data_IF_209964352945
#
_entry.id   IF_209964352945
#
_cell.length_a   1.000
_cell.length_b   1.000
_cell.length_c   1.000
_cell.angle_alpha   90.00
_cell.angle_beta   90.00
_cell.angle_gamma   90.00
#
_symmetry.space_group_name_H-M   'P 1'
#
loop_
_entity.id
_entity.type
_entity.pdbx_description
1 polymer ?
#
# COMPACT_ATOMS: atom_id res chain seq x y z
N UNK A 1 -18.95 10.80 -14.56
CA UNK A 1 -19.00 12.44 -14.10
C UNK A 1 -17.62 13.52 -14.88
N UNK A 2 -18.13 14.64 -14.89
CA UNK A 2 -17.06 15.81 -15.32
C UNK A 2 -16.12 15.87 -13.69
N UNK A 3 -14.88 15.83 -13.56
CA UNK A 3 -13.81 16.07 -13.25
C UNK A 3 -13.68 17.43 -12.58
N UNK A 4 -14.09 18.18 -13.33
CA UNK A 4 -13.97 19.55 -12.31
C UNK A 4 -15.55 20.28 -11.76
N UNK A 5 -15.92 19.08 -12.01
CA UNK A 5 -17.59 19.43 -11.03
C UNK A 5 -17.06 18.82 -9.88
N UNK A 6 -16.30 18.93 -9.04
CA UNK A 6 -16.32 18.53 -7.76
C UNK A 6 -16.95 18.34 -6.49
N UNK A 7 -17.87 19.49 -6.79
CA UNK A 7 -19.00 19.50 -5.52
C UNK A 7 -20.25 18.97 -5.74
N UNK A 8 -20.08 18.10 -7.11
CA UNK A 8 -20.69 16.44 -7.10
C UNK A 8 -20.74 15.25 -6.83
N UNK A 9 -18.89 15.07 -6.63
CA UNK A 9 -18.77 14.24 -5.52
C UNK A 9 -19.44 13.24 -4.55
N UNK A 10 -19.56 14.14 -4.02
CA UNK A 10 -20.62 13.52 -2.71
C UNK A 10 -21.39 12.57 -3.09
N UNK A 11 -22.04 13.04 -4.44
CA UNK A 11 -23.25 12.43 -4.76
C UNK A 11 -22.79 10.66 -5.14
N UNK A 12 -21.93 10.64 -5.03
CA UNK A 12 -21.61 9.14 -5.69
C UNK A 12 -20.21 8.75 -4.50
N UNK A 13 -20.03 9.51 -3.06
CA UNK A 13 -19.13 9.04 -2.64
C UNK A 13 -19.92 9.37 -0.86
N UNK A 14 -20.74 8.77 -0.79
CA UNK A 14 -21.33 8.76 0.69
C UNK A 14 -21.13 8.27 1.60
N UNK A 15 -19.64 8.14 1.67
CA UNK A 15 -18.84 7.07 2.80
C UNK A 15 -17.40 8.21 2.98
N UNK A 16 -17.28 9.39 1.79
CA UNK A 16 -16.64 10.39 2.13
C UNK A 16 -15.14 9.26 2.19
N UNK A 17 -15.04 8.94 1.16
CA UNK A 17 -13.70 8.27 0.61
C UNK A 17 -12.39 9.47 0.61
N UNK A 18 -12.80 10.24 -0.41
CA UNK A 18 -12.07 11.28 -1.06
C UNK A 18 -11.75 12.52 0.96
N UNK A 19 -12.07 12.37 1.76
CA UNK A 19 -11.90 12.82 2.90
C UNK A 19 -10.49 11.59 3.70
N UNK A 20 -11.06 10.30 3.67
CA UNK A 20 -10.12 9.65 4.07
C UNK A 20 -8.28 9.35 3.31
N UNK A 21 -9.12 9.61 1.40
CA UNK A 21 -7.39 9.79 1.10
C UNK A 21 -6.69 11.05 1.14
N UNK A 22 -7.33 12.48 1.56
CA UNK A 22 -7.10 13.53 1.58
C UNK A 22 -6.04 13.41 2.95
N UNK A 23 -6.92 12.44 3.89
CA UNK A 23 -6.11 12.65 5.18
C UNK A 23 -4.75 12.03 5.39
N UNK A 24 -4.49 11.56 3.98
CA UNK A 24 -3.37 10.21 4.33
C UNK A 24 -1.74 10.92 5.11
N UNK A 25 -1.19 12.54 5.04
CA UNK A 25 -0.49 12.88 5.66
C UNK A 25 -0.61 13.17 7.16
N UNK A 26 -1.40 13.25 7.66
CA UNK A 26 -1.90 13.79 9.33
C UNK A 26 -2.28 12.28 9.66
N UNK A 27 -2.63 11.61 9.28
CA UNK A 27 -2.59 9.24 9.31
C UNK A 27 -1.28 9.33 9.53
N UNK A 28 -0.36 9.78 8.36
CA UNK A 28 1.13 8.85 8.54
C UNK A 28 1.96 9.60 10.23
N UNK A 29 1.95 10.87 10.28
CA UNK A 29 2.02 11.87 11.22
C UNK A 29 1.31 11.24 12.73
N UNK A 30 -0.11 11.09 12.54
CA UNK A 30 -0.48 10.60 13.98
C UNK A 30 -0.35 8.80 14.03
N UNK A 31 -0.41 7.82 13.33
CA UNK A 31 0.43 6.63 13.55
C UNK A 31 2.11 6.89 13.83
N UNK A 32 3.22 7.74 13.47
CA UNK A 32 4.11 7.74 14.16
C UNK A 32 4.37 8.39 15.57
N UNK A 33 3.34 9.08 16.20
CA UNK A 33 3.37 9.95 17.12
C UNK A 33 3.27 8.32 18.20
N UNK A 34 2.27 8.05 17.78
CA UNK A 34 1.03 6.87 18.68
C UNK A 34 2.16 5.87 18.52
N UNK A 35 2.71 5.26 18.03
CA UNK A 35 3.29 4.20 17.83
C UNK A 35 4.74 4.39 18.89
N UNK A 36 5.27 5.72 18.93
CA UNK A 36 6.30 6.28 19.88
C UNK A 36 5.93 6.23 21.14
N UNK A 37 4.59 6.03 21.35
CA UNK A 37 3.67 6.05 23.11
C UNK A 37 3.29 4.65 23.23
N UNK A 38 3.10 3.56 22.51
CA UNK A 38 2.37 2.94 22.89
C UNK A 38 2.80 1.60 23.55
N UNK A 39 2.72 0.97 24.23
CA UNK A 39 3.53 0.14 25.49
C UNK A 39 3.87 -0.55 24.64
N UNK A 40 5.09 -1.02 24.74
CA UNK A 40 6.63 -2.32 24.41
C UNK A 40 7.18 -2.72 25.34
N UNK A 41 7.22 -3.50 25.93
CA UNK A 41 7.96 -4.43 26.84
C UNK A 41 9.36 -5.01 25.65
N UNK A 42 10.08 -4.84 26.94
CA UNK A 42 11.82 -5.28 26.58
C UNK A 42 11.70 -6.88 25.86
N UNK A 43 11.88 -6.63 24.40
CA UNK A 43 11.58 -7.83 23.41
C UNK A 43 13.65 -8.14 23.40
N UNK A 44 13.63 -9.63 23.62
CA UNK A 44 14.46 -10.54 22.87
C UNK A 44 15.25 -10.41 22.18
N UNK A 45 16.62 -10.83 21.67
CA UNK A 45 17.35 -10.63 20.64
C UNK A 45 16.28 -11.14 19.45
N UNK A 46 16.44 -9.97 18.11
CA UNK A 46 15.23 -10.39 16.79
C UNK A 46 16.19 -10.74 16.09
N UNK A 47 16.25 -11.97 15.59
CA UNK A 47 16.99 -12.82 14.06
C UNK A 47 15.94 -12.08 12.58
N UNK A 48 14.65 -12.46 12.69
CA UNK A 48 14.23 -12.27 11.41
C UNK A 48 12.83 -12.08 12.24
N UNK A 49 11.99 -11.42 11.12
CA UNK A 49 10.42 -10.43 11.41
C UNK A 49 9.50 -10.98 10.14
N UNK A 50 8.71 -11.63 11.20
CA UNK A 50 7.19 -12.10 9.53
C UNK A 50 6.14 -10.67 10.35
N UNK A 51 5.41 -10.54 9.46
CA UNK A 51 4.60 -9.32 9.34
C UNK A 51 3.33 -9.80 8.91
N UNK A 52 2.45 -10.85 9.63
CA UNK A 52 0.96 -11.35 8.76
C UNK A 52 0.07 -10.49 9.03
N UNK A 53 -0.51 -10.14 7.61
CA UNK A 53 -1.84 -9.24 7.61
C UNK A 53 -2.22 -9.34 6.03
N UNK A 54 -3.62 -8.68 5.68
CA UNK A 54 -4.21 -9.00 4.37
C UNK A 54 -4.69 -7.44 3.80
N UNK A 55 -4.75 -7.11 2.50
CA UNK A 55 -4.96 -5.91 1.87
C UNK A 55 -4.20 -5.15 2.55
N UNK A 56 -4.95 -3.73 2.68
CA UNK A 56 -4.22 -2.66 3.37
C UNK A 56 -3.28 -2.36 4.85
N UNK A 57 -3.48 -3.35 5.34
CA UNK A 57 -2.59 -3.92 6.70
C UNK A 57 -1.47 -4.63 5.72
N UNK A 58 -1.17 -5.65 4.91
CA UNK A 58 -0.57 -5.85 4.36
C UNK A 58 0.31 -4.94 3.64
N UNK A 59 -0.30 -4.20 2.79
CA UNK A 59 0.25 -3.39 2.23
C UNK A 59 1.30 -2.20 2.42
N UNK A 60 0.72 -1.95 4.17
CA UNK A 60 1.51 -0.63 4.34
C UNK A 60 3.07 -1.82 5.31
N UNK A 61 2.56 -3.23 5.47
CA UNK A 61 3.68 -3.92 5.60
C UNK A 61 5.09 -3.94 4.16
N UNK A 62 4.39 -4.14 3.23
CA UNK A 62 5.06 -4.40 1.87
C UNK A 62 5.69 -2.86 1.92
N UNK A 63 5.26 -1.71 2.29
CA UNK A 63 5.90 -0.77 1.79
C UNK A 63 7.01 -0.55 2.95
N UNK A 64 6.82 -0.62 3.93
CA UNK A 64 8.05 -0.64 5.08
C UNK A 64 9.21 -1.74 4.61
N UNK A 65 8.70 -2.99 4.87
CA UNK A 65 9.76 -3.76 4.11
C UNK A 65 10.64 -3.46 3.27
N UNK A 66 10.05 -2.90 1.67
CA UNK A 66 11.02 -2.14 1.19
C UNK A 66 11.63 -1.17 0.99
N UNK A 67 11.23 -0.06 2.31
CA UNK A 67 12.21 1.05 2.25
C UNK A 67 12.89 0.97 3.32
N UNK A 68 13.38 -0.04 4.45
CA UNK A 68 14.26 -0.49 5.07
C UNK A 68 15.47 -1.88 4.53
N UNK A 69 14.78 -2.41 3.61
CA UNK A 69 15.78 -3.31 3.16
C UNK A 69 17.12 -3.02 2.92
N UNK A 70 17.65 -1.54 3.08
CA UNK A 70 18.95 -1.90 2.82
C UNK A 70 19.60 -1.42 3.97
N UNK A 71 18.40 -1.30 5.20
CA UNK A 71 19.24 -0.96 6.61
C UNK A 71 19.04 -1.64 7.96
N UNK A 72 17.99 -2.34 7.64
CA UNK A 72 17.33 -3.60 8.18
C UNK A 72 18.37 -4.70 8.74
N UNK A 73 18.51 -5.35 9.71
CA UNK A 73 20.14 -6.11 9.84
C UNK A 73 19.10 -7.51 9.94
N UNK A 74 17.92 -7.65 9.98
CA UNK A 74 16.93 -8.67 10.04
C UNK A 74 16.30 -9.27 8.83
N UNK A 75 16.09 -10.03 8.43
CA UNK A 75 15.30 -10.43 7.20
C UNK A 75 13.51 -9.78 7.82
N UNK A 76 12.67 -9.07 6.66
CA UNK A 76 11.32 -8.90 7.04
C UNK A 76 10.86 -9.62 6.05
N UNK A 77 9.59 -10.21 6.32
CA UNK A 77 8.97 -11.52 5.45
C UNK A 77 7.46 -11.07 5.78
N UNK A 78 6.62 -10.51 4.53
CA UNK A 78 4.98 -10.50 4.82
C UNK A 78 4.14 -11.24 4.14
N UNK A 79 3.78 -11.81 5.12
CA UNK A 79 2.50 -13.05 5.25
C UNK A 79 1.44 -12.59 4.87
N UNK A 80 0.67 -13.20 3.58
CA UNK A 80 -0.56 -13.20 3.20
C UNK A 80 -1.21 -14.40 3.07
N UNK A 81 -1.17 -15.35 4.42
CA UNK A 81 -1.93 -16.73 4.50
C UNK A 81 -2.19 -16.85 5.16
N UNK A 82 -3.07 -18.65 5.58
CA UNK A 82 -3.12 -18.94 6.73
C UNK A 82 -1.97 -19.19 7.34
N UNK A 83 -1.73 -19.07 8.41
CA UNK A 83 -0.83 -19.91 8.98
C UNK A 83 0.99 -18.90 9.51
N UNK A 84 1.92 -19.90 9.73
CA UNK A 84 3.34 -19.00 9.46
C UNK A 84 4.06 -20.13 8.39
N UNK A 85 5.40 -18.98 8.37
CA UNK A 85 6.16 -19.75 7.55
C UNK A 85 6.73 -21.06 8.84
N UNK A 86 7.44 -22.27 8.41
CA UNK A 86 7.69 -22.79 9.17
C UNK A 86 8.96 -22.72 9.68
N UNK A 87 9.68 -21.82 9.41
CA UNK A 87 11.11 -21.07 10.33
C UNK A 87 10.83 -19.76 10.91
N UNK A 88 9.62 -19.66 11.29
CA UNK A 88 8.78 -18.47 12.10
C UNK A 88 8.35 -19.54 13.36
N UNK A 89 9.20 -19.52 14.10
CA UNK A 89 9.26 -20.47 15.25
C UNK A 89 10.37 -19.89 16.25
N UNK A 90 10.27 -19.65 17.62
CA UNK A 90 11.01 -19.43 18.85
C UNK A 90 11.12 -17.93 19.20
N UNK A 91 11.63 -18.01 19.99
CA UNK A 91 12.01 -16.24 20.31
C UNK A 91 13.10 -15.53 20.06
N UNK A 92 13.66 -16.19 19.01
CA UNK A 92 14.82 -15.35 17.87
C UNK A 92 13.84 -14.75 16.56
N UNK A 93 12.44 -15.20 16.47
CA UNK A 93 11.47 -14.57 15.80
C UNK A 93 10.46 -13.45 16.32
N UNK A 94 10.38 -12.52 15.70
CA UNK A 94 9.31 -11.63 15.91
C UNK A 94 8.21 -11.60 14.72
N UNK A 95 6.91 -11.83 15.42
CA UNK A 95 5.87 -12.16 14.32
C UNK A 95 4.79 -11.21 15.05
N UNK A 96 4.35 -9.95 14.06
CA UNK A 96 3.45 -8.89 13.98
C UNK A 96 2.62 -8.96 13.31
N UNK A 97 1.12 -8.77 13.97
CA UNK A 97 -0.02 -9.42 13.41
C UNK A 97 -0.82 -7.79 13.08
N UNK A 98 -0.57 -7.63 11.75
CA UNK A 98 -1.78 -6.20 11.33
C UNK A 98 -2.95 -6.52 10.70
N UNK A 99 -3.82 -6.27 11.75
CA UNK A 99 -5.08 -6.04 11.33
C UNK A 99 -6.17 -4.80 11.27
N UNK A 100 -6.45 -4.16 10.65
CA UNK A 100 -7.59 -3.34 10.65
C UNK A 100 -8.66 -3.38 11.62
N UNK A 101 -9.62 -4.68 11.08
CA UNK A 101 -10.43 -4.75 12.04
C UNK A 101 -10.40 -5.71 12.94
N UNK A 102 -9.34 -6.25 13.18
CA UNK A 102 -8.84 -7.18 14.61
C UNK A 102 -9.59 -8.54 14.31
N UNK A 103 -10.63 -8.68 12.57
CA UNK A 103 -11.13 -10.20 12.61
C UNK A 103 -10.71 -10.86 11.24
N UNK A 104 -9.17 -10.68 10.72
CA UNK A 104 -8.90 -11.33 9.59
C UNK A 104 -8.90 -12.62 10.02
N UNK A 105 -9.17 -13.63 8.90
CA UNK A 105 -9.31 -15.42 9.33
C UNK A 105 -7.78 -15.35 9.27
N UNK A 106 -6.97 -14.85 8.18
CA UNK A 106 -5.66 -15.77 7.95
C UNK A 106 -4.88 -14.79 9.06
N UNK A 107 -5.15 -14.04 9.40
CA UNK A 107 -4.22 -13.12 10.68
C UNK A 107 -4.64 -13.66 11.86
N UNK A 108 -5.73 -13.73 12.03
CA UNK A 108 -5.83 -15.00 13.51
C UNK A 108 -5.37 -16.51 13.39
N UNK A 109 -5.36 -16.99 12.39
CA UNK A 109 -4.73 -18.00 11.94
C UNK A 109 -3.10 -18.30 11.99
N UNK A 110 -2.56 -17.12 11.54
CA UNK A 110 -1.23 -16.88 12.05
C UNK A 110 -0.71 -16.64 13.38
N UNK A 111 -1.48 -16.02 13.37
CA UNK A 111 -1.62 -15.52 15.26
C UNK A 111 -1.81 -16.48 16.12
N UNK A 112 -2.55 -17.45 16.48
CA UNK A 112 -2.82 -18.49 16.97
C UNK A 112 -1.69 -19.78 16.53
N UNK A 113 -0.72 -20.31 15.46
CA UNK A 113 0.04 -20.52 15.13
C UNK A 113 1.78 -20.13 15.69
N UNK A 114 1.65 -18.31 15.97
CA UNK A 114 2.60 -17.85 16.57
C UNK A 114 3.06 -18.02 18.44
N UNK A 115 1.64 -17.98 18.71
CA UNK A 115 1.90 -18.09 20.22
C UNK A 115 2.32 -19.68 20.09
N UNK A 116 1.93 -20.95 19.36
CA UNK A 116 1.96 -22.39 19.77
C UNK A 116 3.78 -22.18 19.41
N UNK A 117 4.16 -21.57 18.30
CA UNK A 117 5.35 -21.58 17.99
C UNK A 117 6.45 -20.92 18.62
N UNK A 118 5.91 -20.15 19.83
CA UNK A 118 6.67 -19.46 20.93
C UNK A 118 7.47 -18.42 20.36
N UNK A 119 6.75 -17.52 19.36
CA UNK A 119 7.56 -16.15 18.65
C UNK A 119 7.24 -14.92 19.77
N UNK A 120 8.17 -14.22 19.73
CA UNK A 120 7.74 -13.10 20.24
C UNK A 120 6.85 -12.05 19.28
N UNK A 121 5.70 -11.35 19.99
CA UNK A 121 4.51 -10.93 19.65
C UNK A 121 4.17 -9.69 19.48
N UNK A 122 3.97 -8.97 18.18
CA UNK A 122 3.13 -7.59 18.80
C UNK A 122 1.81 -7.79 17.53
N UNK A 123 0.58 -6.87 18.02
CA UNK A 123 -0.52 -7.11 17.76
C UNK A 123 -0.43 -5.45 17.41
N UNK A 124 -1.08 -5.29 16.09
CA UNK A 124 -1.66 -3.90 15.59
C UNK A 124 -3.28 -4.08 15.01
N UNK A 125 -4.47 -3.41 15.75
CA UNK A 125 -5.71 -3.46 14.99
C UNK A 125 -6.31 -1.92 15.54
N UNK A 126 -7.67 -1.96 14.83
CA UNK A 126 -8.77 -1.03 15.78
C UNK A 126 -9.46 -1.54 16.66
N UNK A 127 -9.60 -2.92 16.98
CA UNK A 127 -10.03 -4.00 18.02
C UNK A 127 -10.30 -5.28 17.41
N UNK A 128 -11.13 -5.50 17.62
CA UNK A 128 -11.60 -6.99 17.11
C UNK A 128 -10.87 -8.57 18.08
N UNK A 129 -11.44 -9.19 17.64
CA UNK A 129 -10.79 -10.64 17.97
C UNK A 129 -9.13 -10.22 18.16
N UNK A 130 -8.93 -10.14 17.12
CA UNK A 130 -7.03 -10.15 17.35
C UNK A 130 -6.81 -9.33 18.88
N UNK A 131 -7.43 -7.83 18.62
CA UNK A 131 -6.72 -7.47 20.02
C UNK A 131 -7.40 -7.87 21.20
N UNK A 132 -8.58 -8.74 21.48
CA UNK A 132 -8.77 -9.24 22.61
C UNK A 132 -8.03 -10.84 22.94
N UNK A 133 -7.73 -11.35 21.95
CA UNK A 133 -7.03 -12.82 22.20
C UNK A 133 -5.25 -11.94 22.72
N UNK A 134 -4.69 -11.10 21.96
CA UNK A 134 -3.66 -10.38 22.61
C UNK A 134 -3.51 -10.17 24.24
N UNK A 135 -4.71 -9.29 24.44
CA UNK A 135 -4.84 -8.73 25.72
C UNK A 135 -4.94 -9.63 26.92
N UNK A 136 -5.68 -11.04 26.65
CA UNK A 136 -5.63 -11.95 27.17
C UNK A 136 -4.72 -12.67 27.58
N UNK A 137 -3.86 -13.10 26.44
CA UNK A 137 -2.40 -13.36 26.66
C UNK A 137 -1.60 -12.56 27.20
N UNK A 138 -1.51 -11.59 27.58
CA UNK A 138 -0.82 -10.40 27.85
C UNK A 138 0.31 -10.15 27.31
N UNK A 139 -0.14 -10.21 25.92
CA UNK A 139 0.66 -9.45 24.88
C UNK A 139 0.61 -8.24 24.49
N UNK A 140 1.85 -7.29 23.86
CA UNK A 140 1.61 -6.13 23.56
C UNK A 140 0.47 -5.80 22.04
N UNK A 141 -0.96 -5.44 22.78
CA UNK A 141 -1.84 -4.80 21.65
C UNK A 141 -1.66 -3.60 21.71
N UNK A 142 -1.33 -3.07 20.40
CA UNK A 142 -1.35 -2.03 19.95
C UNK A 142 -2.21 -1.67 19.21
N UNK A 143 -3.84 -0.73 19.87
CA UNK A 143 -4.63 -0.09 19.54
C UNK A 143 -4.77 1.33 18.24
N UNK A 144 -5.32 1.70 17.30
CA UNK A 144 -5.53 2.80 16.89
C UNK A 144 -6.84 2.89 16.69
N UNK A 145 -6.97 4.69 16.51
CA UNK A 145 -8.42 4.56 16.42
C UNK A 145 -8.24 5.10 14.62
N UNK A 146 -9.40 4.79 14.17
CA UNK A 146 -9.47 4.89 12.31
C UNK A 146 -11.21 4.32 12.14
N UNK A 147 -11.79 5.53 11.59
CA UNK A 147 -13.53 5.15 10.96
C UNK A 147 -13.36 5.45 9.60
N UNK A 148 -13.36 4.54 8.77
CA UNK A 148 -13.41 3.90 7.29
C UNK A 148 -12.66 2.73 7.02
N UNK A 149 -12.30 2.84 5.70
CA UNK A 149 -11.94 1.91 4.78
C UNK A 149 -10.71 1.36 5.66
N UNK A 150 -10.38 -0.20 5.47
CA UNK A 150 -8.94 -0.77 5.95
C UNK A 150 -7.76 0.17 5.04
N UNK A 151 -8.53 0.39 3.06
CA UNK A 151 -7.68 0.57 2.52
C UNK A 151 -6.94 1.85 2.26
N UNK A 152 -8.09 2.41 3.35
CA UNK A 152 -7.19 3.96 3.30
C UNK A 152 -7.02 4.90 5.14
N UNK A 153 -6.42 3.16 5.28
CA UNK A 153 -5.90 3.39 6.63
C UNK A 153 -4.29 2.79 6.46
N UNK A 154 -3.82 3.18 5.70
CA UNK A 154 -2.44 2.44 5.21
C UNK A 154 -1.31 3.60 5.83
N UNK A 155 -1.46 4.96 6.22
CA UNK A 155 -0.83 5.95 7.14
C UNK A 155 -0.36 5.25 8.08
N UNK A 156 -1.84 4.57 8.69
CA UNK A 156 -1.38 3.70 10.53
C UNK A 156 -1.07 2.71 9.94
N UNK A 157 -0.96 1.61 8.96
CA UNK A 157 -0.27 0.54 9.10
C UNK A 157 1.24 0.73 8.60
N UNK A 158 0.91 1.81 7.86
CA UNK A 158 3.16 1.51 7.59
C UNK A 158 3.23 2.30 8.79
N UNK A 159 2.89 3.64 9.59
CA UNK A 159 3.71 4.09 11.02
C UNK A 159 3.47 3.83 11.72
N UNK A 160 2.61 3.11 12.38
CA UNK A 160 2.61 2.13 13.75
C UNK A 160 4.07 0.92 13.51
N UNK A 161 4.37 0.23 12.33
CA UNK A 161 5.07 -0.21 12.18
C UNK A 161 6.30 0.12 12.57
N UNK A 162 6.57 1.19 11.45
CA UNK A 162 7.81 1.78 11.11
C UNK A 162 8.85 2.42 12.71
N UNK A 163 7.78 3.31 13.86
CA UNK A 163 7.42 3.31 15.13
C UNK A 163 7.91 2.17 15.90
N UNK A 164 7.56 0.56 15.70
CA UNK A 164 7.90 -0.24 16.42
C UNK A 164 9.46 -0.53 15.88
N UNK A 165 9.73 -0.58 14.48
CA UNK A 165 11.20 -0.77 14.44
C UNK A 165 12.14 0.08 14.93
N UNK A 166 11.42 1.49 14.81
CA UNK A 166 12.64 2.38 15.18
C UNK A 166 12.48 2.10 16.87
N UNK A 167 11.61 1.57 17.38
CA UNK A 167 11.99 1.56 19.27
C UNK A 167 12.77 0.33 19.49
N UNK A 168 12.91 -0.91 18.48
CA UNK A 168 13.19 -1.86 18.73
C UNK A 168 14.26 -2.11 18.33
N UNK A 169 15.25 -0.69 17.73
CA UNK A 169 16.53 -0.39 17.41
C UNK A 169 17.12 -1.34 15.74
N UNK A 170 15.86 -1.43 14.89
CA UNK A 170 15.84 -2.37 13.92
C UNK A 170 16.54 -1.45 12.80
N UNK A 171 15.83 -0.35 12.83
CA UNK A 171 16.16 1.09 12.29
C UNK A 171 16.81 2.16 13.03
N UNK A 172 17.52 3.12 12.09
CA UNK A 172 17.99 4.33 12.65
C UNK A 172 16.63 5.35 13.00
N UNK A 173 16.59 6.32 13.53
CA UNK A 173 15.81 7.44 14.05
C UNK A 173 14.66 8.21 12.53
N UNK A 174 13.56 7.51 12.26
CA UNK A 174 13.12 7.93 11.28
C UNK A 174 12.08 9.48 11.41
N UNK A 175 12.73 10.45 12.54
CA UNK A 175 11.32 11.31 12.81
C UNK A 175 11.95 12.05 11.91
N UNK A 176 12.80 12.50 11.27
CA UNK A 176 12.81 13.96 10.32
C UNK A 176 12.63 12.94 9.10
N UNK A 177 12.51 11.77 8.62
CA UNK A 177 12.06 10.83 7.59
C UNK A 177 10.65 11.22 7.29
N UNK A 178 9.99 10.69 8.02
CA UNK A 178 8.48 11.16 8.43
C UNK A 178 7.83 12.50 8.01
N UNK A 179 8.56 13.24 8.77
CA UNK A 179 8.11 14.64 8.90
C UNK A 179 8.10 15.45 8.04
N UNK A 180 9.26 15.22 6.45
CA UNK A 180 9.81 15.64 5.59
C UNK A 180 8.82 14.85 4.39
N UNK A 181 8.07 13.49 4.56
CA UNK A 181 7.35 13.08 3.73
C UNK A 181 5.81 13.48 4.25
N UNK A 182 5.57 13.60 5.48
CA UNK A 182 3.96 14.15 5.38
C UNK A 182 4.19 15.77 4.79
N UNK A 183 5.08 16.75 5.08
CA UNK A 183 5.47 17.89 4.51
C UNK A 183 5.33 17.93 3.06
N UNK A 184 5.87 16.89 2.31
CA UNK A 184 5.67 16.64 1.01
C UNK A 184 4.60 16.12 0.49
N UNK A 185 4.20 15.22 1.31
CA UNK A 185 2.30 15.20 0.73
C UNK A 185 1.27 16.24 0.80
N UNK A 186 1.17 17.05 1.98
CA UNK A 186 0.64 18.25 2.00
C UNK A 186 0.94 19.31 0.79
N UNK A 187 2.40 19.33 0.49
CA UNK A 187 2.16 20.10 -0.58
C UNK A 187 1.89 20.04 -1.90
N UNK A 188 2.04 18.31 -2.09
CA UNK A 188 1.65 17.26 -3.08
C UNK A 188 -0.01 17.71 -3.51
N UNK A 189 -0.79 17.62 -1.96
CA UNK A 189 -2.31 17.58 -2.41
C UNK A 189 -2.58 18.74 -2.49
N UNK A 190 -1.84 20.12 -2.81
CA UNK A 190 -2.36 21.48 -3.19
C UNK A 190 -2.66 21.37 -4.81
N UNK A 191 -2.31 20.09 -5.31
CA UNK A 191 -1.70 20.11 -6.69
C UNK A 191 -2.94 19.33 -7.13
N UNK A 192 -2.89 18.43 -6.61
CA UNK A 192 -3.91 17.15 -6.78
C UNK A 192 -5.48 16.94 -6.27
N UNK A 193 -5.83 17.97 -5.09
CA UNK A 193 -7.41 17.86 -4.28
C UNK A 193 -8.52 17.92 -5.32
N UNK A 194 -9.17 17.49 -5.02
CA UNK A 194 -10.58 17.62 -5.81
C UNK A 194 -10.93 19.66 -6.34
N UNK A 195 -10.68 20.44 -5.96
CA UNK A 195 -10.44 21.70 -5.81
C UNK A 195 -9.84 22.18 -7.40
N UNK A 196 -8.22 21.36 -7.41
CA UNK A 196 -7.87 21.83 -8.38
C UNK A 196 -8.46 21.10 -9.71
N UNK A 197 -8.33 22.12 -11.14
CA UNK A 197 -8.90 22.46 -11.84
C UNK A 197 -8.03 21.12 -12.85
N UNK A 198 -8.69 20.42 -13.94
CA UNK A 198 -8.60 18.94 -14.91
C UNK A 198 -7.25 19.50 -15.39
N UNK A 199 -7.51 20.88 -16.25
CA UNK A 199 -5.75 21.18 -16.84
C UNK A 199 -4.81 21.16 -15.94
N UNK A 200 -4.67 21.07 -14.50
CA UNK A 200 -3.49 21.56 -13.92
C UNK A 200 -3.16 20.64 -12.88
N UNK A 201 -4.49 19.40 -12.75
CA UNK A 201 -4.60 18.08 -11.85
C UNK A 201 -3.47 16.88 -12.42
N UNK A 202 -2.98 16.72 -12.22
CA UNK A 202 -1.79 15.46 -12.94
C UNK A 202 -2.80 14.22 -12.66
N UNK A 203 -3.30 14.18 -11.53
CA UNK A 203 -4.11 12.69 -10.86
C UNK A 203 -5.27 13.19 -11.46
N UNK A 204 -6.43 13.40 -12.28
CA UNK A 204 -7.14 14.02 -12.97
C UNK A 204 -7.00 13.37 -14.27
N UNK A 205 -5.94 13.88 -14.91
CA UNK A 205 -5.40 14.03 -15.98
C UNK A 205 -5.11 12.17 -15.94
N UNK A 206 -4.27 11.54 -15.35
CA UNK A 206 -4.51 10.44 -15.12
C UNK A 206 -5.67 9.21 -15.72
N UNK A 207 -6.13 9.71 -14.43
CA UNK A 207 -7.75 9.35 -14.30
C UNK A 207 -8.59 8.83 -15.76
N UNK A 208 -8.68 10.02 -16.24
CA UNK A 208 -9.11 9.87 -17.71
C UNK A 208 -8.25 8.93 -18.93
N UNK A 209 -6.95 9.21 -18.83
CA UNK A 209 -6.18 8.27 -19.81
C UNK A 209 -6.17 6.72 -19.24
N UNK A 210 -6.49 6.72 -17.94
CA UNK A 210 -6.85 5.13 -17.74
C UNK A 210 -8.16 4.68 -17.93
N UNK A 211 -9.13 5.23 -18.51
CA UNK A 211 -10.71 4.89 -18.72
C UNK A 211 -10.73 4.09 -20.13
N UNK A 212 -11.17 2.88 -19.66
CA UNK A 212 -11.34 1.97 -21.00
C UNK A 212 -10.36 1.29 -21.28
N UNK A 213 -9.29 1.40 -20.20
CA UNK A 213 -8.09 0.41 -20.40
C UNK A 213 -7.83 -0.59 -19.13
N UNK A 214 -6.93 -1.22 -19.80
CA UNK A 214 -6.17 -2.81 -18.71
C UNK A 214 -5.21 -2.28 -18.13
N UNK A 215 -4.49 -1.47 -17.18
CA UNK A 215 -3.59 -1.24 -16.87
C UNK A 215 -2.70 -2.41 -16.29
N UNK A 216 -1.43 -2.30 -16.47
CA UNK A 216 -0.66 -2.61 -15.64
C UNK A 216 0.47 -1.94 -15.30
N UNK A 217 0.90 -1.96 -14.01
CA UNK A 217 1.89 -0.35 -12.93
C UNK A 217 3.27 -1.65 -13.18
N UNK A 218 4.13 -1.12 -13.49
CA UNK A 218 5.45 -1.55 -13.55
C UNK A 218 6.26 -0.27 -12.09
N UNK A 219 6.94 -1.11 -11.69
CA UNK A 219 7.63 -0.24 -10.61
C UNK A 219 9.14 -1.53 -10.28
N UNK A 220 9.97 -0.49 -10.00
CA UNK A 220 11.05 -1.34 -9.54
C UNK A 220 11.93 -1.21 -8.02
N UNK A 221 12.51 -2.23 -7.33
CA UNK A 221 13.20 -1.87 -5.89
C UNK A 221 12.22 -1.24 -4.45
N UNK A 222 12.09 -0.24 -4.20
CA UNK A 222 11.33 -0.07 -2.91
C UNK A 222 10.25 0.51 -3.82
N UNK A 223 9.78 0.73 -4.91
CA UNK A 223 8.33 1.30 -5.45
C UNK A 223 7.51 0.30 -5.67
N UNK A 224 8.18 -1.60 -6.09
CA UNK A 224 7.33 -2.36 -6.33
C UNK A 224 6.05 -2.10 -5.49
N UNK A 225 6.19 -2.14 -3.78
CA UNK A 225 4.72 -2.22 -2.91
C UNK A 225 3.84 -0.81 -3.97
N UNK A 226 4.44 0.14 -4.18
CA UNK A 226 3.62 1.27 -4.74
C UNK A 226 2.62 0.79 -5.88
N UNK A 227 3.67 0.13 -6.76
CA UNK A 227 2.48 -0.11 -8.05
C UNK A 227 1.92 -1.59 -7.47
N UNK A 228 1.86 -2.26 -6.56
CA UNK A 228 0.98 -3.14 -6.10
C UNK A 228 -0.43 -2.93 -5.35
N UNK A 229 -0.09 -1.31 -5.06
CA UNK A 229 -0.55 -0.53 -4.14
C UNK A 229 -1.99 0.35 -5.28
N UNK A 230 -1.15 0.47 -6.10
CA UNK A 230 -1.79 1.29 -7.24
C UNK A 230 -3.27 0.32 -8.01
N UNK A 231 -2.40 -1.05 -7.89
CA UNK A 231 -3.44 -2.22 -8.63
C UNK A 231 -4.40 -2.04 -7.85
N UNK A 232 -4.48 -2.01 -6.76
CA UNK A 232 -5.10 -2.57 -5.37
C UNK A 232 -5.90 -1.36 -5.75
N UNK A 233 -6.02 -0.31 -5.53
CA UNK A 233 -6.80 0.97 -5.10
C UNK A 233 -7.72 1.13 -6.14
N UNK A 234 -7.26 0.77 -7.85
CA UNK A 234 -8.22 0.77 -8.96
C UNK A 234 -8.85 -0.08 -8.61
N UNK A 235 -8.44 -1.70 -8.16
CA UNK A 235 -9.56 -2.23 -8.21
C UNK A 235 -10.58 -2.00 -7.43
N UNK A 236 -10.33 -1.54 -5.91
CA UNK A 236 -11.26 -1.37 -4.75
C UNK A 236 -11.74 -0.29 -5.54
N UNK A 237 -11.26 0.89 -5.47
CA UNK A 237 -11.89 2.34 -5.39
C UNK A 237 -12.68 2.78 -6.41
N UNK A 238 -12.37 2.28 -7.61
CA UNK A 238 -12.59 2.70 -9.41
C UNK A 238 -13.49 0.87 -10.29
N UNK A 239 -13.57 -0.33 -9.42
CA UNK A 239 -14.04 -1.02 -9.76
C UNK A 239 -13.58 -2.01 -11.23
N UNK A 240 -12.35 -1.29 -11.29
CA UNK A 240 -11.58 -1.17 -12.47
C UNK A 240 -10.62 -2.67 -12.37
N UNK A 241 -10.24 -3.56 -13.61
CA UNK A 241 -9.12 -4.69 -13.58
C UNK A 241 -7.83 -3.36 -14.11
N UNK A 242 -7.15 -4.01 -13.17
CA UNK A 242 -5.57 -3.83 -13.13
C UNK A 242 -4.36 -5.02 -12.71
N UNK A 243 -3.38 -4.83 -13.27
CA UNK A 243 -2.35 -5.69 -12.60
C UNK A 243 -1.10 -4.48 -12.48
N UNK A 244 0.01 -5.07 -11.38
CA UNK A 244 0.92 -5.03 -11.34
C UNK A 244 2.13 -5.77 -11.76
N UNK A 245 3.39 -5.55 -11.87
CA UNK A 245 5.08 -6.10 -12.20
C UNK A 245 5.84 -5.34 -11.71
N UNK A 246 7.01 -6.13 -11.10
CA UNK A 246 8.32 -5.82 -10.52
C UNK A 246 9.28 -5.88 -11.79
N UNK A 247 9.80 -4.57 -12.42
CA UNK A 247 11.34 -4.94 -12.66
C UNK A 247 12.64 -4.85 -11.69
N UNK A 248 13.13 -5.96 -11.88
CA UNK A 248 13.63 -6.43 -13.42
C UNK A 248 12.66 -7.77 -13.80
N UNK A 249 12.18 -8.45 -12.84
CA UNK A 249 11.50 -9.38 -12.84
C UNK A 249 10.78 -9.96 -14.46
N UNK A 250 10.11 -8.82 -14.43
CA UNK A 250 9.12 -8.32 -16.19
C UNK A 250 9.57 -8.32 -17.06
N UNK A 251 11.58 -7.96 -17.12
CA UNK A 251 11.81 -8.02 -18.38
C UNK A 251 11.99 -9.79 -19.23
N UNK A 252 12.00 -10.61 -17.75
CA UNK A 252 12.41 -11.93 -18.27
C UNK A 252 10.96 -13.07 -18.66
N UNK A 253 9.93 -12.51 -18.67
CA UNK A 253 8.81 -12.80 -18.94
C UNK A 253 7.56 -12.37 -19.74
N UNK A 254 6.95 -11.01 -18.81
CA UNK A 254 5.96 -9.92 -19.32
C UNK A 254 6.39 -9.42 -20.52
N UNK A 255 7.77 -9.22 -20.43
CA UNK A 255 7.89 -8.40 -21.70
C UNK A 255 7.86 -9.40 -23.15
N UNK A 256 7.96 -10.29 -23.28
CA UNK A 256 7.72 -11.43 -24.32
C UNK A 256 5.99 -11.52 -24.30
N UNK A 257 5.74 -11.21 -23.75
CA UNK A 257 4.16 -11.46 -24.06
C UNK A 257 3.08 -10.41 -24.77
N UNK A 258 3.86 -9.05 -25.37
CA UNK A 258 3.21 -7.99 -25.88
C UNK A 258 2.82 -8.22 -27.68
N UNK A 259 2.47 -9.82 -27.79
CA UNK A 259 2.31 -9.88 -28.91
C UNK A 259 0.50 -10.30 -29.12
N UNK A 260 0.41 -10.95 -28.06
CA UNK A 260 -1.48 -11.62 -28.32
C UNK A 260 -1.83 -11.59 -26.64
N UNK A 261 -3.19 -11.55 -26.90
CA UNK A 261 -4.29 -11.30 -28.04
C UNK A 261 -4.58 -9.88 -28.62
N UNK A 262 -3.96 -9.51 -29.91
CA UNK A 262 -4.42 -8.04 -30.38
C UNK A 262 -5.36 -7.55 -29.20
N UNK A 263 -6.45 -7.32 -29.66
CA UNK A 263 -7.46 -6.84 -29.28
C UNK A 263 -7.57 -6.34 -27.37
N UNK A 264 -7.03 -7.41 -26.80
CA UNK A 264 -6.61 -7.19 -25.16
C UNK A 264 -5.36 -6.12 -25.43
N UNK A 265 -4.34 -6.30 -25.84
CA UNK A 265 -3.43 -5.51 -26.26
C UNK A 265 -3.30 -3.90 -26.39
N UNK A 266 -4.39 -3.99 -27.90
CA UNK A 266 -4.75 -2.69 -27.86
C UNK A 266 -5.75 -1.31 -27.25
N UNK A 267 -6.11 -1.92 -25.93
CA UNK A 267 -7.05 -1.89 -24.80
C UNK A 267 -5.97 -1.57 -23.29
N UNK A 268 -4.71 -2.15 -23.76
CA UNK A 268 -3.94 -2.19 -22.64
C UNK A 268 -2.68 -0.55 -22.61
N UNK A 269 -2.35 -0.63 -21.08
CA UNK A 269 -1.58 0.54 -21.04
C UNK A 269 -0.54 0.18 -20.01
N UNK A 270 0.54 0.24 -19.92
CA UNK A 270 1.58 0.16 -19.56
C UNK A 270 2.20 1.42 -18.66
N UNK A 271 2.20 1.57 -17.39
CA UNK A 271 2.42 2.56 -16.68
C UNK A 271 3.33 2.51 -15.80
N UNK A 272 4.75 2.97 -15.60
CA UNK A 272 5.50 3.02 -15.36
C UNK A 272 6.05 4.02 -13.81
N UNK A 273 6.34 3.27 -12.94
CA UNK A 273 6.05 4.15 -11.54
C UNK A 273 7.55 3.57 -11.14
N UNK A 274 8.42 5.25 -11.57
CA UNK A 274 9.64 5.74 -11.73
C UNK A 274 10.21 6.36 -9.74
N UNK A 275 11.35 6.19 -10.09
CA UNK A 275 11.48 7.03 -8.81
C UNK A 275 13.04 7.67 -8.68
N UNK A 276 13.82 8.62 -8.44
CA UNK A 276 14.76 9.22 -8.47
C UNK A 276 15.75 9.22 -7.83
N UNK A 277 15.60 8.11 -7.25
CA UNK A 277 16.40 6.56 -6.02
C UNK A 277 16.17 5.16 -6.66
N UNK A 278 16.05 5.09 -7.84
CA UNK A 278 16.30 3.73 -8.80
C UNK A 278 17.84 3.87 -9.24
N UNK A 279 17.75 2.66 -8.61
CA UNK A 279 19.24 2.18 -9.41
C UNK A 279 19.50 2.41 -11.45
N UNK A 280 20.50 2.81 -11.49
CA UNK A 280 20.99 3.25 -12.79
C UNK A 280 20.74 2.25 -13.67
N UNK A 281 20.90 0.86 -13.37
CA UNK A 281 20.33 -0.12 -14.12
C UNK A 281 18.94 -0.47 -14.25
N UNK A 282 17.95 -0.01 -13.40
CA UNK A 282 16.69 -0.15 -13.66
C UNK A 282 16.13 0.82 -14.69
N UNK A 283 16.80 1.98 -14.11
CA UNK A 283 16.12 3.51 -15.03
C UNK A 283 16.17 3.16 -16.37
N UNK A 284 17.57 2.41 -16.95
CA UNK A 284 18.14 1.84 -17.69
C UNK A 284 16.53 1.03 -18.64
N UNK A 285 16.64 -0.13 -17.86
CA UNK A 285 15.50 -1.11 -17.97
C UNK A 285 13.78 -0.60 -18.22
N UNK A 286 13.89 0.81 -17.37
CA UNK A 286 12.50 1.44 -17.73
C UNK A 286 12.09 1.87 -18.91
N UNK A 287 13.36 2.35 -19.55
CA UNK A 287 13.60 3.47 -20.69
C UNK A 287 13.38 2.30 -21.82
N UNK A 288 13.92 1.09 -21.68
CA UNK A 288 14.15 0.06 -22.93
C UNK A 288 12.63 -0.76 -23.14
N UNK A 289 12.35 -1.29 -21.60
CA UNK A 289 11.13 -1.90 -21.67
C UNK A 289 9.70 -0.68 -22.27
N UNK A 290 9.85 0.54 -22.10
CA UNK A 290 9.13 1.17 -22.28
C UNK A 290 8.79 1.54 -23.82
N UNK A 291 10.08 1.82 -24.57
CA UNK A 291 10.24 1.95 -25.89
C UNK A 291 9.89 0.50 -26.72
N UNK A 292 10.43 -0.58 -26.24
CA UNK A 292 9.73 -2.15 -27.16
C UNK A 292 8.62 -1.98 -26.82
N UNK A 293 7.65 -1.95 -25.79
CA UNK A 293 6.39 -2.07 -25.72
C UNK A 293 5.85 -1.08 -26.28
N UNK A 294 5.77 0.46 -26.52
CA UNK A 294 5.64 1.11 -27.31
C UNK A 294 5.67 0.69 -29.14
N UNK A 295 6.95 -0.18 -29.42
CA UNK A 295 7.04 -0.47 -30.57
C UNK A 295 6.23 -1.61 -30.86
N UNK A 296 5.64 -2.14 -30.65
CA UNK A 296 4.39 -3.65 -30.12
C UNK A 296 2.98 -2.62 -30.42
N UNK A 297 2.90 -1.28 -30.05
CA UNK A 297 1.87 -0.01 -30.03
C UNK A 297 0.62 -0.31 -28.46
N UNK A 298 1.46 -0.86 -27.53
CA UNK A 298 0.93 -0.90 -26.28
C UNK A 298 1.32 0.87 -25.73
N UNK A 299 0.51 1.51 -25.40
CA UNK A 299 0.27 3.09 -24.75
C UNK A 299 0.86 2.63 -23.30
N UNK A 300 1.77 3.12 -22.87
CA UNK A 300 2.96 3.93 -22.38
C UNK A 300 2.62 5.32 -21.91
N UNK A 301 2.94 5.28 -20.50
CA UNK A 301 3.06 6.56 -19.95
C UNK A 301 3.44 6.50 -18.34
N UNK A 302 4.68 7.61 -17.71
CA UNK A 302 4.99 7.32 -16.25
C UNK A 302 4.94 8.13 -15.87
N UNK A 303 5.05 8.16 -14.06
CA UNK A 303 4.72 8.55 -12.98
C UNK A 303 6.12 9.05 -12.49
N UNK A 304 7.11 9.97 -12.47
CA UNK A 304 8.50 9.74 -11.58
C UNK A 304 7.99 10.76 -10.07
N UNK A 305 8.06 10.21 -8.93
CA UNK A 305 8.25 10.18 -7.44
C UNK A 305 9.88 11.12 -7.36
N UNK A 306 9.22 11.66 -7.10
CA UNK A 306 10.71 13.20 -6.72
C UNK A 306 10.52 13.25 -5.47
N UNK A 307 11.75 13.57 -4.83
CA UNK A 307 11.65 13.95 -3.33
C UNK A 307 13.08 13.54 -2.84
N UNK A 308 13.82 14.64 -1.41
CA UNK A 308 15.11 14.51 -0.81
C UNK A 308 15.37 12.45 -0.39
N UNK A 309 14.42 12.09 -0.36
CA UNK A 309 14.25 10.62 0.77
C UNK A 309 13.81 9.77 -0.26
N UNK A 310 13.89 7.94 -0.16
CA UNK A 310 13.04 7.44 -0.68
C UNK A 310 11.77 7.33 -0.31
N UNK A 311 11.79 7.74 1.36
CA UNK A 311 11.00 7.60 2.02
C UNK A 311 9.48 8.66 1.36
N UNK A 312 9.96 9.67 1.05
CA UNK A 312 8.69 10.99 0.32
C UNK A 312 8.99 10.49 -0.77
N UNK A 313 9.53 10.07 -1.63
CA UNK A 313 9.61 9.58 -3.03
C UNK A 313 7.79 8.91 -2.97
N UNK A 314 8.31 7.64 -2.06
CA UNK A 314 7.23 6.31 -2.14
C UNK A 314 5.97 7.04 -1.09
N UNK A 315 5.90 7.68 -0.52
CA UNK A 315 4.87 8.50 0.06
C UNK A 315 3.98 9.27 -1.05
N UNK A 316 4.65 10.20 -1.71
CA UNK A 316 3.93 10.91 -2.97
C UNK A 316 3.18 10.57 -3.64
N UNK A 317 4.19 8.92 -4.37
CA UNK A 317 3.98 7.63 -5.07
C UNK A 317 2.45 7.48 -4.71
N UNK A 318 2.39 6.78 -3.23
CA UNK A 318 1.48 6.25 -2.65
C UNK A 318 -0.21 7.70 -2.70
N UNK A 319 -0.03 8.65 -2.44
CA UNK A 319 -0.51 9.50 -2.39
C UNK A 319 -1.42 10.48 -3.84
N UNK A 320 -0.56 10.23 -4.76
CA UNK A 320 -0.89 10.57 -5.97
C UNK A 320 -1.80 9.27 -6.62
N UNK A 321 -1.84 7.72 -6.06
CA UNK A 321 -2.35 6.95 -6.67
C UNK A 321 -3.55 6.94 -6.18
N UNK A 322 -3.43 7.19 -4.89
CA UNK A 322 -5.21 6.99 -4.17
C UNK A 322 -5.92 7.85 -4.92
N UNK A 323 -5.28 9.54 -5.21
CA UNK A 323 -6.16 10.13 -5.80
C UNK A 323 -6.74 9.92 -6.99
N UNK A 324 -6.10 9.01 -7.88
CA UNK A 324 -6.50 8.70 -9.77
C UNK A 324 -7.26 7.71 -9.29
N UNK A 325 -7.10 6.61 -8.39
CA UNK A 325 -8.16 5.72 -8.28
C UNK A 325 -9.73 6.52 -8.52
N UNK A 326 -9.24 7.19 -7.39
CA UNK A 326 -10.53 8.27 -6.51
C UNK A 326 -11.30 8.76 -7.83
N UNK A 327 -10.49 9.56 -8.27
CA UNK A 327 -11.14 10.36 -9.90
C UNK A 327 -11.22 9.23 -10.93
N UNK A 328 -11.02 7.91 -11.18
CA UNK A 328 -10.81 7.44 -12.10
C UNK A 328 -12.49 6.53 -11.64
N UNK A 329 -12.85 6.69 -10.27
CA UNK A 329 -13.95 5.85 -9.78
C UNK A 329 -15.12 7.38 -9.92
N UNK A 330 -14.53 8.25 -9.84
CA UNK A 330 -16.03 9.95 -10.05
C UNK A 330 -15.93 9.69 -12.09
N UNK A 331 -14.86 9.20 -12.63
CA UNK A 331 -15.57 9.52 -14.72
C UNK A 331 -15.57 7.94 -14.70
N UNK A 332 -16.05 7.29 -13.75
CA UNK A 332 -16.62 6.23 -13.72
C UNK A 332 -18.40 5.92 -13.37
N UNK A 333 -18.36 6.89 -12.80
CA UNK A 333 -19.56 7.61 -12.00
C UNK A 333 -20.26 6.00 -10.86
N UNK A 334 -18.86 5.28 -9.97
CA UNK A 334 -19.19 4.40 -9.46
C UNK A 334 -18.76 4.85 -7.68
N UNK A 335 -19.18 3.95 -6.96
CA UNK A 335 -19.33 4.40 -5.45
C UNK A 335 -17.96 4.16 -4.93
N UNK A 336 -16.79 4.59 -5.01
CA UNK A 336 -15.51 4.23 -4.25
C UNK A 336 -15.17 3.84 -3.21
N UNK A 337 -16.09 3.50 -2.42
CA UNK A 337 -16.09 2.95 -0.92
C UNK A 337 -16.87 1.39 -1.13
N UNK A 338 -17.77 1.17 -1.57
CA UNK A 338 -18.71 0.09 -1.49
C UNK A 338 -17.74 -1.41 -2.44
N UNK A 339 -17.52 -2.54 -1.86
CA UNK A 339 -17.33 -3.60 -2.24
C UNK A 339 -18.03 -4.60 -2.25
N UNK A 340 -19.11 -4.47 -3.28
CA UNK A 340 -19.82 -5.93 -2.64
C UNK A 340 -19.65 -7.36 -2.98
N UNK A 341 -18.90 -7.16 -4.23
CA UNK A 341 -18.41 -8.76 -4.39
C UNK A 341 -17.50 -9.30 -3.38
N UNK A 342 -16.26 -8.34 -2.71
CA UNK A 342 -15.88 -9.07 -2.06
C UNK A 342 -16.45 -9.10 -0.13
N UNK A 343 -17.67 -8.55 -0.10
CA UNK A 343 -18.59 -8.74 0.79
C UNK A 343 -18.94 -9.81 1.22
N UNK A 344 -19.81 -10.09 -0.17
CA UNK A 344 -20.73 -11.37 -0.81
C UNK A 344 -19.94 -12.42 -0.37
N UNK A 345 -18.91 -12.75 -0.64
CA UNK A 345 -17.38 -13.85 -1.01
C UNK A 345 -17.13 -14.08 0.52
N UNK A 346 -16.80 -13.08 1.79
CA UNK A 346 -16.82 -13.32 3.06
C UNK A 346 -18.36 -13.85 3.71
N UNK A 347 -19.65 -13.38 3.31
CA UNK A 347 -20.53 -14.00 4.05
C UNK A 347 -20.77 -15.29 3.56
N UNK A 348 -20.93 -15.84 2.56
CA UNK A 348 -20.23 -17.02 1.92
C UNK A 348 -19.59 -18.14 2.73
N UNK A 349 -18.76 -17.40 3.15
CA UNK A 349 -17.15 -18.29 3.76
C UNK A 349 -17.72 -18.24 5.10
N UNK A 350 -18.54 -17.64 6.09
CA UNK A 350 -19.03 -17.52 7.12
C UNK A 350 -20.76 -18.85 7.47
N UNK A 351 -20.94 -19.08 6.77
CA UNK A 351 -22.09 -20.01 5.76
C UNK A 351 -22.13 -21.33 6.24
#
# INVERSE_FOLDING_TARGET
MNLNEHQNFSTLDPDHMLEQIDQLPEQLAAAWKLGLLLDLPQMGEIKAVVIAGMGGSAIGADLLAASITDICPVPVIVQRDYGLPAWAKGRGTLAIFSSHSGNTEETLSAFDQAIQSHCQIVTISTGGKLFTKAEQSGLPAWKFTHEGQPRAAVGFSYGLLLALFNRLGLISDAEKSVADAVKSMIEQRQHINAESPLNKNSAKRLAGQLMGRYVTFFAAGHMAPVARRWKCQINEVAKTIAAFEAIPESDHNTLAGTCFPVDVLEKSMSFFIRSESDLNRNSLRFDLTQEMMMAEGIVTDSYMATGASRMEQMWRAVQFGDFVAYYLAMAYSVDPTAIPMIQELKNSMTA
#
